data_IF_657399104530
#
_entry.id   IF_657399104530
#
_cell.length_a   1.000
_cell.length_b   1.000
_cell.length_c   1.000
_cell.angle_alpha   90.00
_cell.angle_beta   90.00
_cell.angle_gamma   90.00
#
_symmetry.space_group_name_H-M   'P 1'
#
loop_
_entity.id
_entity.type
_entity.pdbx_description
1 polymer ?
#
# COMPACT_ATOMS: atom_id res chain seq x y z
N UNK A 1 -28.27 -45.29 -20.23
CA UNK A 1 -29.13 -44.07 -21.11
C UNK A 1 -29.99 -44.00 -19.96
N UNK A 2 -29.94 -42.52 -19.55
CA UNK A 2 -31.20 -41.98 -18.58
C UNK A 2 -30.54 -41.33 -16.83
N UNK A 3 -29.56 -40.74 -16.78
CA UNK A 3 -29.20 -39.69 -15.81
C UNK A 3 -28.71 -38.58 -16.10
N UNK A 4 -28.89 -37.75 -16.68
CA UNK A 4 -27.95 -36.47 -16.87
C UNK A 4 -28.88 -35.06 -17.38
N UNK A 5 -30.47 -35.09 -17.07
CA UNK A 5 -30.98 -34.72 -17.15
C UNK A 5 -32.02 -33.93 -16.47
N UNK A 6 -31.33 -34.24 -15.21
CA UNK A 6 -32.28 -33.78 -13.96
C UNK A 6 -31.43 -32.65 -13.13
N UNK A 7 -30.23 -32.38 -13.15
CA UNK A 7 -29.16 -31.67 -13.14
C UNK A 7 -29.24 -30.47 -13.49
N UNK A 8 -29.60 -30.51 -14.90
CA UNK A 8 -29.50 -28.46 -15.55
C UNK A 8 -30.87 -27.78 -15.11
N UNK A 9 -31.68 -28.56 -14.75
CA UNK A 9 -33.25 -27.78 -14.57
C UNK A 9 -32.73 -27.18 -13.00
N UNK A 10 -32.26 -28.17 -12.15
CA UNK A 10 -32.81 -27.38 -10.60
C UNK A 10 -31.94 -26.33 -10.61
N UNK A 11 -30.72 -26.20 -11.67
CA UNK A 11 -29.64 -24.87 -11.60
C UNK A 11 -30.28 -23.44 -12.30
N UNK A 12 -31.19 -23.65 -12.87
CA UNK A 12 -31.92 -22.94 -13.61
C UNK A 12 -33.24 -22.63 -12.90
N UNK A 13 -33.91 -23.18 -11.97
CA UNK A 13 -34.70 -22.83 -11.49
C UNK A 13 -33.84 -21.88 -9.64
N UNK A 14 -32.83 -22.17 -9.55
CA UNK A 14 -32.23 -21.12 -8.05
C UNK A 14 -31.80 -20.39 -8.91
N UNK A 15 -31.30 -20.10 -10.48
CA UNK A 15 -31.38 -18.73 -10.92
C UNK A 15 -32.30 -17.70 -11.36
N UNK A 16 -33.26 -18.15 -11.36
CA UNK A 16 -34.95 -17.72 -11.37
C UNK A 16 -35.27 -16.92 -10.43
N UNK A 17 -35.27 -18.23 -9.06
CA UNK A 17 -35.68 -17.41 -8.06
C UNK A 17 -34.79 -16.24 -7.21
N UNK A 18 -33.72 -16.42 -7.72
CA UNK A 18 -32.16 -15.42 -7.20
C UNK A 18 -32.51 -14.42 -7.46
N UNK A 19 -33.15 -14.19 -9.10
CA UNK A 19 -32.68 -12.68 -9.92
C UNK A 19 -34.49 -12.53 -9.48
N UNK A 20 -35.66 -13.22 -8.89
CA UNK A 20 -36.70 -12.50 -9.04
C UNK A 20 -36.65 -12.27 -7.37
N UNK A 21 -35.64 -12.52 -6.49
CA UNK A 21 -35.43 -11.95 -4.74
C UNK A 21 -34.67 -10.33 -5.83
N UNK A 22 -33.62 -10.35 -6.15
CA UNK A 22 -33.08 -9.35 -6.50
C UNK A 22 -34.08 -8.35 -6.68
N UNK A 23 -34.98 -8.49 -7.86
CA UNK A 23 -35.63 -7.52 -8.33
C UNK A 23 -36.75 -6.89 -7.38
N UNK A 24 -37.32 -7.78 -6.35
CA UNK A 24 -37.93 -7.68 -5.41
C UNK A 24 -37.26 -6.54 -4.32
N UNK A 25 -36.06 -6.26 -4.42
CA UNK A 25 -35.02 -5.57 -3.37
C UNK A 25 -35.30 -4.30 -4.49
N UNK A 26 -35.33 -3.90 -5.42
CA UNK A 26 -34.90 -2.95 -6.16
C UNK A 26 -36.58 -2.60 -5.99
N UNK A 27 -37.45 -3.24 -6.41
CA UNK A 27 -39.13 -2.70 -7.09
C UNK A 27 -39.53 -1.98 -5.39
N UNK A 28 -38.55 -1.93 -4.38
CA UNK A 28 -39.25 -1.78 -3.14
C UNK A 28 -38.81 -0.55 -2.45
N UNK A 29 -38.36 0.32 -3.82
CA UNK A 29 -38.31 2.05 -3.63
C UNK A 29 -39.25 2.58 -4.35
N UNK A 30 -40.19 2.66 -4.86
CA UNK A 30 -41.10 2.98 -5.67
C UNK A 30 -42.71 2.71 -5.48
N UNK A 31 -43.21 3.56 -5.10
CA UNK A 31 -44.59 4.58 -4.07
C UNK A 31 -45.23 3.27 -3.60
N UNK A 32 -46.02 4.37 -2.62
CA UNK A 32 -47.17 4.34 -2.11
C UNK A 32 -47.45 6.06 -1.69
N UNK A 33 -47.79 6.72 -2.82
CA UNK A 33 -48.53 7.83 -2.78
C UNK A 33 -50.37 7.23 -1.92
N UNK A 34 -50.83 8.95 -1.13
CA UNK A 34 -51.86 8.63 -0.71
C UNK A 34 -52.60 8.69 0.76
N UNK A 35 -52.37 9.23 1.57
CA UNK A 35 -53.70 9.98 2.21
C UNK A 35 -53.11 10.97 3.08
N UNK A 36 -53.73 12.13 2.59
CA UNK A 36 -54.10 13.12 3.06
C UNK A 36 -53.90 13.29 4.59
N UNK A 37 -53.56 14.47 5.55
CA UNK A 37 -53.56 15.81 5.84
C UNK A 37 -52.60 16.77 6.25
N UNK A 38 -52.59 18.20 6.80
CA UNK A 38 -51.99 19.15 6.06
C UNK A 38 -50.43 19.52 7.54
N UNK A 39 -49.89 20.11 6.22
CA UNK A 39 -49.13 21.45 6.65
C UNK A 39 -48.92 21.81 7.83
N UNK A 40 -47.29 21.17 8.14
CA UNK A 40 -46.65 22.57 8.95
C UNK A 40 -45.29 22.61 8.36
N UNK A 41 -44.82 23.96 8.30
CA UNK A 41 -43.79 24.77 7.80
C UNK A 41 -42.37 23.84 8.09
N UNK A 42 -41.94 23.33 7.12
CA UNK A 42 -40.12 23.39 6.68
C UNK A 42 -39.69 24.07 5.63
N UNK A 43 -39.30 24.95 5.84
CA UNK A 43 -38.69 25.75 4.87
C UNK A 43 -37.18 24.72 4.41
N UNK A 44 -37.53 25.18 2.81
CA UNK A 44 -36.36 24.41 2.42
C UNK A 44 -35.31 26.05 2.31
N UNK A 45 -34.38 25.70 2.87
CA UNK A 45 -32.81 26.42 2.56
C UNK A 45 -32.25 25.60 1.41
N UNK A 46 -32.67 26.45 0.56
CA UNK A 46 -31.84 25.91 -1.14
C UNK A 46 -30.47 26.78 -0.87
N UNK A 47 -29.67 26.06 0.27
CA UNK A 47 -28.24 26.28 -0.13
C UNK A 47 -27.58 25.63 -1.25
N UNK A 48 -27.21 26.27 -2.43
CA UNK A 48 -26.10 25.58 -3.22
C UNK A 48 -24.36 25.54 -1.83
N UNK A 49 -24.45 24.06 -1.40
CA UNK A 49 -23.47 23.66 -1.30
C UNK A 49 -22.12 24.17 -2.14
N UNK A 50 -21.78 25.13 -1.20
CA UNK A 50 -20.55 25.89 -1.30
C UNK A 50 -19.68 25.15 -1.59
N UNK A 51 -19.22 24.69 -2.82
CA UNK A 51 -18.09 23.63 -3.04
C UNK A 51 -16.96 24.23 -2.54
N UNK A 52 -16.66 23.95 -0.73
CA UNK A 52 -15.68 24.10 -0.63
C UNK A 52 -14.42 23.16 -1.97
N UNK A 53 -13.73 23.89 -2.45
CA UNK A 53 -12.80 23.65 -3.23
C UNK A 53 -11.62 23.08 -2.29
N UNK A 54 -11.10 21.81 -2.77
CA UNK A 54 -10.19 21.59 -1.97
C UNK A 54 -8.82 22.96 -1.66
N UNK A 55 -8.61 23.00 -0.83
CA UNK A 55 -7.28 23.56 -0.12
C UNK A 55 -6.47 22.81 0.05
N UNK A 56 -4.96 22.98 -0.67
CA UNK A 56 -3.67 23.12 -0.49
C UNK A 56 -2.91 23.77 0.05
N UNK A 57 -2.38 23.14 0.91
CA UNK A 57 -0.89 24.26 2.31
C UNK A 57 0.03 23.56 2.16
N UNK A 58 1.41 23.66 2.46
CA UNK A 58 2.57 23.62 2.93
C UNK A 58 2.55 23.54 4.40
N UNK A 59 2.60 22.82 5.31
CA UNK A 59 2.98 22.85 6.64
C UNK A 59 4.69 22.27 7.03
N UNK A 60 4.74 22.84 8.22
CA UNK A 60 6.17 22.07 8.82
C UNK A 60 5.98 21.46 9.89
N UNK A 61 6.10 20.17 10.30
CA UNK A 61 5.89 19.26 11.18
C UNK A 61 6.73 19.88 12.54
N UNK A 62 6.25 19.97 13.35
CA UNK A 62 6.80 20.50 14.91
C UNK A 62 6.73 19.75 16.27
N UNK A 63 5.72 18.57 15.82
CA UNK A 63 6.00 17.17 16.53
C UNK A 63 5.25 16.20 16.50
N UNK A 64 6.01 14.90 16.58
CA UNK A 64 5.64 13.72 15.70
C UNK A 64 4.87 12.93 17.26
N UNK A 65 4.85 13.40 18.37
CA UNK A 65 4.24 12.42 19.48
C UNK A 65 3.02 12.79 20.07
N UNK A 66 2.20 12.58 19.75
CA UNK A 66 0.89 12.77 20.70
C UNK A 66 0.38 12.41 21.89
N UNK A 67 0.33 13.17 22.69
CA UNK A 67 0.37 12.27 24.07
C UNK A 67 -0.92 11.20 24.33
N UNK A 68 -1.90 11.14 23.05
CA UNK A 68 -3.26 10.57 23.76
C UNK A 68 -3.96 9.50 22.40
N UNK A 69 -3.23 10.82 21.38
CA UNK A 69 -3.82 10.19 19.71
C UNK A 69 -2.50 9.63 18.99
N UNK A 70 -2.20 7.81 18.66
CA UNK A 70 -0.72 7.47 17.94
C UNK A 70 -1.39 8.18 16.67
N UNK A 71 -0.55 8.61 15.70
CA UNK A 71 -0.74 8.74 14.54
C UNK A 71 -0.98 9.97 13.70
N UNK A 72 -1.38 11.21 15.15
CA UNK A 72 -1.31 12.70 14.81
C UNK A 72 -0.17 12.98 15.05
N UNK A 73 -0.15 14.23 14.06
CA UNK A 73 1.65 15.06 13.89
C UNK A 73 1.17 16.46 13.92
N UNK A 74 2.07 16.95 15.10
CA UNK A 74 1.78 18.36 15.35
C UNK A 74 2.33 19.32 14.08
N UNK A 75 1.55 20.17 13.72
CA UNK A 75 1.95 20.34 12.20
C UNK A 75 1.72 22.38 12.03
N UNK A 76 2.50 23.37 11.94
CA UNK A 76 2.25 24.44 11.58
C UNK A 76 2.43 24.98 10.16
N UNK A 77 1.06 25.45 9.89
CA UNK A 77 1.19 26.16 8.36
C UNK A 77 0.82 27.81 8.33
N UNK A 78 0.97 28.04 7.38
CA UNK A 78 -0.20 29.70 6.75
C UNK A 78 -1.36 29.60 6.42
N UNK A 79 -2.56 29.74 7.11
CA UNK A 79 -3.94 29.82 6.25
C UNK A 79 -3.72 31.11 5.00
N UNK A 80 -5.18 30.61 4.44
CA UNK A 80 -5.21 31.45 3.53
C UNK A 80 -5.13 32.94 3.40
N UNK A 81 -5.71 33.81 4.87
CA UNK A 81 -5.07 35.01 5.63
C UNK A 81 -3.64 35.43 5.76
N UNK A 82 -2.82 34.45 6.12
CA UNK A 82 -1.41 34.29 5.93
C UNK A 82 -1.00 34.19 7.63
N UNK A 83 -1.90 33.92 8.54
CA UNK A 83 -1.93 33.80 10.07
C UNK A 83 -1.75 32.29 10.25
N UNK A 84 -0.36 32.18 11.51
CA UNK A 84 -0.05 31.40 11.52
C UNK A 84 -1.22 30.10 12.60
N UNK A 85 -1.39 28.82 12.05
CA UNK A 85 -2.25 27.83 12.72
C UNK A 85 -0.78 26.67 13.25
N UNK A 86 -1.55 26.03 13.95
CA UNK A 86 -0.82 25.37 14.40
C UNK A 86 -1.92 24.20 14.92
N UNK A 87 -1.81 23.01 14.34
CA UNK A 87 -2.77 21.86 14.63
C UNK A 87 -1.65 20.76 14.49
N UNK A 88 -2.63 19.62 15.16
CA UNK A 88 -2.30 18.22 15.70
C UNK A 88 -3.15 17.24 14.40
N UNK A 89 -3.03 17.02 12.67
CA UNK A 89 -3.59 16.64 11.97
C UNK A 89 -3.16 15.21 11.85
N UNK A 90 -3.93 14.51 11.30
CA UNK A 90 -4.00 12.72 10.62
C UNK A 90 -3.00 12.58 9.75
N UNK A 91 -2.42 11.64 9.58
CA UNK A 91 -1.73 11.59 8.80
C UNK A 91 -2.19 10.47 7.14
N UNK A 92 -1.96 10.10 6.33
CA UNK A 92 -2.92 9.58 5.41
C UNK A 92 -1.45 8.60 5.65
N UNK A 93 -2.15 6.85 5.54
CA UNK A 93 -1.22 5.53 5.62
C UNK A 93 -0.46 5.53 4.51
N UNK A 94 0.45 5.43 5.42
CA UNK A 94 2.13 5.22 4.59
C UNK A 94 2.69 6.32 5.06
N UNK A 95 2.37 7.96 5.39
CA UNK A 95 3.13 8.76 4.70
C UNK A 95 3.87 8.94 6.09
N UNK A 96 5.17 8.96 6.73
CA UNK A 96 5.80 9.13 8.01
C UNK A 96 7.27 10.72 7.74
N UNK A 97 5.85 11.59 8.55
CA UNK A 97 6.80 13.16 8.42
C UNK A 97 7.67 12.66 9.78
N UNK A 98 9.06 13.68 9.63
CA UNK A 98 9.50 13.85 10.40
C UNK A 98 9.63 15.22 11.47
N UNK A 99 9.84 15.22 12.07
CA UNK A 99 10.06 17.14 12.85
C UNK A 99 11.00 17.61 12.00
N UNK A 100 10.62 18.92 12.20
CA UNK A 100 11.63 20.03 10.73
C UNK A 100 11.28 19.59 9.60
N UNK A 101 10.34 18.26 8.71
CA UNK A 101 10.13 18.53 7.45
C UNK A 101 8.90 19.25 6.83
N UNK A 102 8.70 19.12 5.76
CA UNK A 102 7.78 20.36 5.35
C UNK A 102 6.80 18.60 4.61
N UNK A 103 5.60 19.27 4.80
CA UNK A 103 4.21 18.33 4.09
C UNK A 103 3.51 18.96 3.63
N UNK A 104 2.78 18.18 2.78
CA UNK A 104 1.50 18.71 2.11
C UNK A 104 0.51 18.41 2.99
N UNK A 105 -0.35 19.38 3.13
CA UNK A 105 -1.65 19.59 3.65
C UNK A 105 -2.97 19.86 2.80
N UNK A 106 -4.32 19.22 2.51
CA UNK A 106 -4.98 18.76 2.06
C UNK A 106 -6.61 19.10 2.74
N UNK A 107 -7.48 19.65 2.29
CA UNK A 107 -8.63 19.64 2.92
C UNK A 107 -10.11 19.64 2.39
N UNK A 108 -10.06 17.90 1.80
CA UNK A 108 -11.35 17.73 0.92
C UNK A 108 -12.24 18.84 1.39
N UNK A 109 -13.37 18.81 0.70
CA UNK A 109 -14.25 20.18 0.58
C UNK A 109 -15.43 19.16 1.67
N UNK A 110 -15.39 17.35 1.63
CA UNK A 110 -16.44 16.50 2.30
C UNK A 110 -15.56 16.03 3.85
N UNK A 111 -14.91 16.99 4.09
CA UNK A 111 -13.97 16.30 5.48
C UNK A 111 -13.39 17.96 6.05
N UNK A 112 -14.11 17.03 7.36
CA UNK A 112 -13.93 18.48 8.04
C UNK A 112 -12.50 18.85 8.53
N UNK A 113 -11.50 18.51 8.69
CA UNK A 113 -9.95 18.58 8.75
C UNK A 113 -9.09 18.85 7.71
N UNK A 114 -8.24 19.45 8.28
CA UNK A 114 -6.64 19.26 6.61
C UNK A 114 -6.18 17.90 7.11
N UNK A 115 -5.54 16.84 6.21
CA UNK A 115 -4.90 15.79 6.42
C UNK A 115 -3.51 16.17 5.77
N UNK A 116 -2.58 15.55 6.14
CA UNK A 116 -0.87 15.45 5.83
C UNK A 116 -1.55 14.04 4.65
N UNK A 117 -1.21 14.62 3.45
CA UNK A 117 -1.32 13.88 2.53
C UNK A 117 0.39 13.43 1.26
N UNK A 118 1.57 14.15 2.15
CA UNK A 118 2.93 13.48 1.88
C UNK A 118 4.07 14.48 2.36
N UNK A 119 5.18 13.89 2.15
CA UNK A 119 6.38 15.28 2.82
C UNK A 119 7.28 15.70 1.60
N UNK A 120 7.62 16.97 1.57
CA UNK A 120 8.04 17.61 0.42
C UNK A 120 9.76 17.71 0.84
N UNK A 121 10.24 16.53 0.31
CA UNK A 121 11.90 16.62 0.35
C UNK A 121 12.77 17.50 -0.43
N UNK A 122 11.93 18.51 -1.17
CA UNK A 122 12.76 18.97 -2.48
C UNK A 122 13.38 20.34 -1.77
N UNK A 123 13.67 21.00 -0.65
CA UNK A 123 13.84 22.33 -0.43
C UNK A 123 15.16 22.16 0.73
N UNK A 124 15.55 21.14 1.64
CA UNK A 124 16.68 21.20 2.55
C UNK A 124 18.36 20.41 1.49
N UNK A 125 18.00 20.86 0.44
CA UNK A 125 19.22 20.20 -0.30
C UNK A 125 19.55 21.65 -1.18
N UNK A 126 18.88 22.54 -1.30
CA UNK A 126 19.95 23.65 -2.14
C UNK A 126 19.99 24.80 -0.68
N UNK A 127 20.02 24.81 0.70
CA UNK A 127 20.43 25.68 1.29
C UNK A 127 21.71 24.97 2.48
N UNK A 128 22.10 23.56 1.85
CA UNK A 128 23.16 23.29 2.39
C UNK A 128 24.48 23.36 1.17
N UNK A 129 25.14 24.60 1.79
CA UNK A 129 26.29 25.39 1.41
C UNK A 129 27.69 24.79 1.39
N UNK A 130 27.58 23.43 1.19
CA UNK A 130 28.32 22.39 1.69
C UNK A 130 28.47 21.23 0.35
N UNK A 131 29.48 21.94 -0.57
CA UNK A 131 29.97 21.13 -1.66
C UNK A 131 31.58 21.07 -0.87
N UNK A 132 31.62 20.42 -0.19
CA UNK A 132 32.53 19.41 -0.18
C UNK A 132 32.18 18.27 0.67
N UNK A 133 31.87 16.81 0.86
CA UNK A 133 32.37 15.63 1.01
C UNK A 133 31.54 14.56 0.39
N UNK A 134 32.09 13.86 -0.45
CA UNK A 134 31.72 12.25 -0.97
C UNK A 134 31.44 11.24 0.10
N UNK A 135 30.40 10.92 0.41
CA UNK A 135 31.08 9.29 0.80
C UNK A 135 30.16 8.99 2.11
N UNK A 136 29.62 7.64 1.93
CA UNK A 136 29.04 7.41 2.91
C UNK A 136 28.25 7.42 3.80
N UNK A 137 26.42 7.44 3.53
CA UNK A 137 25.78 7.09 4.25
C UNK A 137 24.51 6.70 3.72
N UNK A 138 24.41 6.05 2.48
CA UNK A 138 23.31 5.86 1.64
C UNK A 138 21.97 4.22 2.45
N UNK A 139 22.48 4.26 4.02
CA UNK A 139 21.78 3.26 4.35
C UNK A 139 20.45 3.45 5.54
N UNK A 140 20.20 4.66 5.44
CA UNK A 140 19.03 5.65 6.44
C UNK A 140 18.06 5.07 5.30
N UNK A 141 17.62 4.90 3.90
CA UNK A 141 16.47 4.61 3.19
C UNK A 141 16.28 2.93 3.30
N UNK A 142 15.84 2.31 4.45
CA UNK A 142 15.05 1.09 4.85
C UNK A 142 13.46 1.22 5.15
N UNK A 143 13.16 1.33 3.97
CA UNK A 143 11.90 1.06 3.86
C UNK A 143 11.41 -0.30 4.63
N UNK A 144 10.80 -0.04 5.98
CA UNK A 144 10.61 -0.77 6.97
C UNK A 144 8.81 -1.29 6.62
N UNK A 145 8.97 -2.83 6.16
CA UNK A 145 7.09 -2.72 6.28
C UNK A 145 7.10 -4.37 6.91
N UNK A 146 6.26 -3.82 8.35
CA UNK A 146 5.89 -4.90 9.06
C UNK A 146 4.58 -5.92 8.28
N UNK A 147 4.90 -7.37 8.58
CA UNK A 147 4.27 -8.37 7.71
C UNK A 147 3.34 -8.71 9.13
N UNK A 148 1.82 -8.68 9.09
CA UNK A 148 1.23 -9.48 9.83
C UNK A 148 1.47 -10.90 9.51
N UNK A 149 0.79 -11.85 10.68
CA UNK A 149 1.03 -13.10 9.76
C UNK A 149 0.16 -13.51 8.94
N UNK A 150 0.52 -14.59 8.08
CA UNK A 150 -0.23 -14.56 6.55
C UNK A 150 -0.16 -13.88 5.27
N UNK A 151 0.40 -12.50 5.88
CA UNK A 151 0.89 -11.64 4.73
C UNK A 151 2.19 -11.75 4.32
N UNK A 152 1.88 -11.01 2.45
CA UNK A 152 3.30 -11.30 1.77
C UNK A 152 3.03 -10.07 1.42
N UNK A 153 4.65 -9.83 0.76
CA UNK A 153 5.03 -8.34 0.11
C UNK A 153 4.65 -9.05 -1.15
N UNK A 154 4.43 -8.15 -2.43
CA UNK A 154 4.28 -8.61 -3.91
C UNK A 154 5.08 -7.76 -4.74
N UNK A 155 6.26 -8.01 -5.79
CA UNK A 155 6.62 -7.56 -6.36
C UNK A 155 6.07 -7.59 -7.74
N UNK A 156 5.65 -6.47 -8.56
CA UNK A 156 4.58 -6.58 -9.68
C UNK A 156 5.09 -5.81 -10.86
N UNK A 157 5.40 -6.68 -11.79
CA UNK A 157 5.48 -5.77 -13.31
C UNK A 157 4.20 -4.55 -13.93
N UNK A 158 4.65 -3.41 -14.28
CA UNK A 158 3.58 -2.42 -15.29
C UNK A 158 2.47 -3.32 -15.78
N UNK A 159 1.83 -4.44 -15.69
CA UNK A 159 0.76 -5.16 -16.54
C UNK A 159 0.40 -5.54 -15.06
N UNK A 160 0.74 -5.50 -13.75
CA UNK A 160 0.38 -6.52 -12.35
C UNK A 160 0.48 -7.65 -12.23
N UNK A 161 1.34 -8.39 -13.05
CA UNK A 161 1.96 -9.98 -13.35
C UNK A 161 3.07 -9.88 -11.87
N UNK A 162 2.97 -10.84 -10.95
CA UNK A 162 3.66 -11.10 -9.92
C UNK A 162 5.29 -11.31 -10.62
N UNK A 163 5.97 -10.86 -10.32
CA UNK A 163 7.71 -11.45 -10.31
C UNK A 163 8.26 -11.80 -8.95
N UNK A 164 7.89 -11.31 -7.65
CA UNK A 164 8.70 -12.11 -7.04
C UNK A 164 7.63 -11.91 -5.54
N UNK A 165 7.78 -12.33 -4.17
CA UNK A 165 6.75 -12.40 -3.52
C UNK A 165 7.49 -12.74 -2.02
N UNK A 166 7.37 -12.11 -0.99
CA UNK A 166 8.13 -12.33 0.68
C UNK A 166 7.01 -12.48 1.25
N UNK A 167 7.19 -13.54 2.13
CA UNK A 167 6.27 -14.40 3.29
C UNK A 167 6.51 -14.09 4.26
N UNK A 168 5.99 -14.28 5.74
CA UNK A 168 6.36 -14.51 6.87
C UNK A 168 5.39 -16.07 6.83
N UNK A 169 6.36 -17.06 6.71
CA UNK A 169 5.48 -18.21 7.35
C UNK A 169 6.18 -18.87 8.58
N UNK A 170 4.91 -19.81 9.35
CA UNK A 170 5.29 -19.94 10.22
C UNK A 170 6.45 -20.98 10.62
N UNK A 171 6.81 -21.68 9.49
CA UNK A 171 8.64 -22.01 8.84
C UNK A 171 9.60 -21.30 9.31
N UNK A 172 9.45 -20.10 8.78
CA UNK A 172 10.20 -19.09 8.63
C UNK A 172 9.90 -18.02 7.46
N UNK A 173 10.87 -16.83 7.18
CA UNK A 173 10.66 -16.28 6.18
C UNK A 173 11.20 -16.63 4.65
N UNK A 174 10.12 -17.00 3.92
CA UNK A 174 10.19 -17.39 2.68
C UNK A 174 10.29 -16.19 1.57
N UNK A 175 11.28 -16.23 0.81
CA UNK A 175 11.82 -15.49 -0.86
C UNK A 175 11.10 -16.35 -2.22
N UNK A 176 10.19 -15.72 -2.47
CA UNK A 176 9.68 -16.84 -4.07
C UNK A 176 9.89 -15.47 -5.18
N UNK A 177 10.36 -16.45 -5.81
CA UNK A 177 10.34 -16.09 -7.53
C UNK A 177 9.53 -16.83 -8.25
N UNK A 178 8.44 -15.90 -8.52
CA UNK A 178 7.15 -16.78 -9.25
C UNK A 178 7.29 -16.89 -11.15
N UNK A 179 8.32 -16.19 -11.52
CA UNK A 179 8.61 -16.75 -12.86
C UNK A 179 9.60 -17.24 -13.00
N UNK A 180 10.02 -18.57 -14.09
CA UNK A 180 10.26 -18.84 -14.47
C UNK A 180 11.63 -18.15 -15.36
N UNK A 181 13.15 -18.69 -15.51
CA UNK A 181 13.98 -18.28 -15.43
C UNK A 181 14.62 -16.66 -14.79
N UNK A 182 14.72 -17.19 -13.26
CA UNK A 182 15.36 -15.56 -12.39
C UNK A 182 16.75 -15.76 -12.52
N UNK A 183 17.34 -14.62 -13.17
CA UNK A 183 18.66 -13.98 -12.69
C UNK A 183 18.83 -13.24 -11.69
N UNK A 184 20.19 -13.70 -10.96
CA UNK A 184 20.73 -13.32 -9.45
C UNK A 184 21.54 -12.59 -10.04
N UNK A 185 22.21 -11.32 -10.03
CA UNK A 185 22.68 -10.24 -10.30
C UNK A 185 23.58 -9.44 -9.66
N UNK A 186 25.13 -9.65 -9.31
CA UNK A 186 25.84 -8.64 -8.43
C UNK A 186 26.93 -7.75 -9.26
N UNK A 187 27.35 -6.75 -8.96
CA UNK A 187 28.20 -5.72 -9.73
C UNK A 187 28.93 -5.90 -9.16
N UNK A 188 29.53 -6.28 -8.06
CA UNK A 188 30.64 -6.94 -6.87
C UNK A 188 30.51 -8.46 -6.41
N UNK A 189 30.01 -8.70 -5.60
CA UNK A 189 30.10 -9.70 -4.68
C UNK A 189 28.97 -10.30 -4.67
N UNK A 190 28.31 -11.59 -4.76
CA UNK A 190 27.11 -12.06 -4.35
C UNK A 190 27.93 -13.17 -3.34
N UNK A 191 27.24 -12.95 -1.99
CA UNK A 191 27.36 -13.69 -0.52
C UNK A 191 25.67 -15.02 -0.51
N UNK A 192 26.35 -15.89 -0.26
CA UNK A 192 25.05 -16.92 -0.14
C UNK A 192 25.75 -17.63 1.09
N UNK A 193 25.06 -18.23 2.90
CA UNK A 193 25.48 -18.14 3.76
C UNK A 193 23.96 -18.37 4.57
N UNK A 194 24.32 -19.89 5.12
CA UNK A 194 23.67 -20.60 5.76
C UNK A 194 23.96 -21.18 6.86
N UNK A 195 23.43 -21.94 7.39
CA UNK A 195 24.05 -23.65 7.99
C UNK A 195 24.03 -24.20 7.23
N UNK A 196 22.69 -24.45 6.18
CA UNK A 196 23.08 -25.73 4.96
C UNK A 196 22.66 -24.92 4.48
N UNK A 197 23.27 -25.37 2.68
CA UNK A 197 22.87 -24.67 1.15
C UNK A 197 22.61 -25.49 0.52
N UNK A 198 21.13 -26.30 0.08
CA UNK A 198 20.88 -26.86 -1.04
C UNK A 198 20.95 -26.45 -1.79
N UNK A 199 20.92 -26.80 -3.45
CA UNK A 199 21.31 -26.56 -4.51
C UNK A 199 20.67 -28.11 -5.47
N UNK A 200 19.46 -27.25 -5.76
CA UNK A 200 18.24 -28.73 -6.92
C UNK A 200 18.47 -28.37 -7.86
N UNK A 201 19.08 -29.03 -8.96
CA UNK A 201 18.24 -28.89 -10.31
C UNK A 201 17.43 -29.32 -10.94
N UNK A 202 16.86 -29.01 -11.42
CA UNK A 202 15.44 -29.78 -12.05
C UNK A 202 15.78 -31.19 -13.27
N UNK A 203 14.90 -31.34 -14.46
CA UNK A 203 15.96 -32.49 -15.03
C UNK A 203 17.80 -31.96 -16.18
N UNK A 204 17.21 -30.83 -16.01
CA UNK A 204 18.88 -30.31 -16.21
C UNK A 204 20.24 -30.44 -15.69
N UNK A 205 19.94 -30.82 -14.10
CA UNK A 205 20.91 -30.53 -13.16
C UNK A 205 21.57 -29.26 -13.12
N UNK A 206 22.39 -29.02 -12.29
CA UNK A 206 23.39 -28.02 -11.96
C UNK A 206 24.66 -27.58 -12.96
N UNK A 207 24.84 -26.46 -13.36
CA UNK A 207 25.50 -26.41 -14.40
C UNK A 207 26.09 -24.77 -13.87
N UNK A 208 27.86 -25.26 -13.15
CA UNK A 208 28.34 -24.08 -12.63
C UNK A 208 29.56 -23.86 -13.42
N UNK A 209 29.74 -22.55 -13.79
CA UNK A 209 30.83 -21.61 -14.62
C UNK A 209 31.41 -20.42 -13.75
N UNK A 210 32.83 -20.43 -14.24
CA UNK A 210 33.52 -19.29 -14.06
C UNK A 210 34.39 -19.13 -15.53
N UNK A 211 34.49 -17.66 -15.36
CA UNK A 211 35.90 -16.96 -16.19
C UNK A 211 37.03 -17.33 -15.76
N UNK A 212 37.60 -17.45 -14.37
CA UNK A 212 38.67 -17.47 -13.73
C UNK A 212 38.62 -19.06 -13.03
N UNK A 213 39.12 -18.81 -11.71
CA UNK A 213 38.84 -20.48 -10.96
C UNK A 213 37.85 -20.48 -10.15
N UNK A 214 37.41 -21.61 -10.27
CA UNK A 214 36.42 -22.25 -8.92
C UNK A 214 37.32 -22.91 -7.53
N UNK A 215 36.92 -23.00 -6.70
CA UNK A 215 37.46 -23.32 -5.55
C UNK A 215 36.78 -23.77 -4.60
N UNK A 216 36.53 -25.13 -4.43
CA UNK A 216 35.58 -25.82 -3.67
C UNK A 216 36.26 -26.43 -2.33
N UNK A 217 35.86 -26.07 -1.56
CA UNK A 217 36.24 -25.99 0.02
C UNK A 217 35.67 -26.96 0.97
N UNK A 218 35.55 -28.01 1.34
CA UNK A 218 34.78 -28.87 2.04
C UNK A 218 35.84 -29.90 2.80
N UNK A 219 35.24 -30.61 4.07
CA UNK A 219 35.87 -31.54 4.28
C UNK A 219 36.31 -32.94 3.81
N UNK A 220 34.81 -33.16 2.82
CA UNK A 220 34.39 -33.81 2.11
C UNK A 220 33.55 -33.33 0.98
N UNK A 221 34.24 -34.22 -0.75
CA UNK A 221 33.59 -33.88 -1.32
C UNK A 221 33.34 -35.31 -2.31
N UNK A 222 32.11 -35.20 -2.48
CA UNK A 222 31.76 -36.40 -3.12
C UNK A 222 30.76 -36.56 -4.24
N UNK A 223 31.59 -37.02 -5.83
CA UNK A 223 30.67 -36.57 -6.63
C UNK A 223 30.37 -38.09 -6.88
N UNK A 224 28.98 -37.86 -7.67
CA UNK A 224 28.51 -38.87 -8.08
C UNK A 224 28.47 -39.34 -9.50
#
# INVERSE_FOLDING_TARGET
MTDETDSATLEAVFEEEAIAALRRLFDTGAGSADDTEPRTAYGVPTQPSSMTMPMTWVGEVIDTHHPEAMGCIKVRWADSSGAPLERWLTCLRNVKPRRGERVLLEQPGNWPEPLIVGTLDAFNALDAGSADTASTQDTERAASLKLEPGQCVSIADAQGKVLMQVQASPEGPVVRFLEPNVAVEAAGKLRLAAQMLELEGGRGGIDMRTEADAVVRARYIRLN
#
